data_IF_259943318652
#
_entry.id   IF_259943318652
#
_cell.length_a   1.000
_cell.length_b   1.000
_cell.length_c   1.000
_cell.angle_alpha   90.00
_cell.angle_beta   90.00
_cell.angle_gamma   90.00
#
_symmetry.space_group_name_H-M   'P 1'
#
loop_
_entity.id
_entity.type
_entity.pdbx_description
1 polymer ?
#
# COMPACT_ATOMS: atom_id res chain seq x y z
N UNK A 1 4.19 14.01 24.11
CA UNK A 1 4.06 13.57 22.45
C UNK A 1 3.54 12.49 22.43
N UNK A 2 2.38 12.19 21.99
CA UNK A 2 1.94 10.42 21.75
C UNK A 2 2.03 10.20 20.63
N UNK A 3 2.89 8.64 21.21
CA UNK A 3 3.55 8.46 20.33
C UNK A 3 2.17 7.60 19.38
N UNK A 4 2.23 7.61 17.78
CA UNK A 4 1.23 7.14 16.94
C UNK A 4 1.96 6.29 16.20
N UNK A 5 1.17 4.99 16.04
CA UNK A 5 1.43 3.78 15.28
C UNK A 5 0.78 4.29 13.80
N UNK A 6 0.13 5.30 13.29
CA UNK A 6 -0.94 5.18 12.43
C UNK A 6 -0.32 5.17 10.91
N UNK A 7 1.27 6.38 10.66
CA UNK A 7 2.01 6.03 9.61
C UNK A 7 2.51 4.63 9.57
N UNK A 8 3.29 3.84 10.13
CA UNK A 8 3.73 2.40 10.35
C UNK A 8 2.49 1.77 9.72
N UNK A 9 1.50 2.13 9.93
CA UNK A 9 0.25 1.07 9.46
C UNK A 9 0.09 0.98 7.71
N UNK A 10 0.10 2.90 7.66
CA UNK A 10 -0.45 3.38 6.44
C UNK A 10 0.67 2.90 5.20
N UNK A 11 2.10 2.81 5.39
CA UNK A 11 3.33 2.72 5.26
C UNK A 11 3.22 0.66 4.88
N UNK A 12 3.12 0.21 5.72
CA UNK A 12 3.26 -1.44 5.98
C UNK A 12 1.68 -2.02 5.40
N UNK A 13 0.68 -1.33 5.10
CA UNK A 13 -0.52 -2.23 4.86
C UNK A 13 -0.01 -2.61 3.53
N UNK A 14 0.34 -1.61 2.54
CA UNK A 14 -0.15 -2.11 1.24
C UNK A 14 1.27 -3.44 1.10
N UNK A 15 2.56 -3.26 1.83
CA UNK A 15 3.23 -4.55 1.81
C UNK A 15 2.88 -5.89 2.53
N UNK A 16 2.17 -5.65 3.32
CA UNK A 16 0.93 -6.92 3.60
C UNK A 16 0.25 -7.37 2.56
N UNK A 17 -0.12 -6.92 2.20
CA UNK A 17 -1.19 -7.02 0.88
C UNK A 17 0.04 -7.44 -0.22
N UNK A 18 0.78 -6.90 -0.60
CA UNK A 18 1.95 -7.65 -1.08
C UNK A 18 2.46 -9.27 -1.07
N UNK A 19 3.08 -9.40 0.28
CA UNK A 19 3.53 -10.47 1.24
C UNK A 19 2.05 -11.47 0.94
N UNK A 20 0.79 -11.06 1.01
CA UNK A 20 -0.12 -11.93 0.93
C UNK A 20 -0.22 -12.85 -0.42
N UNK A 21 -0.16 -11.56 -1.64
CA UNK A 21 -0.45 -12.27 -3.07
C UNK A 21 0.90 -13.13 -3.62
N UNK A 22 1.81 -12.82 -2.46
CA UNK A 22 3.65 -13.37 -2.82
C UNK A 22 3.51 -15.16 -2.06
N UNK A 23 2.45 -15.06 -0.85
CA UNK A 23 2.93 -16.26 -0.74
C UNK A 23 1.72 -17.07 -1.18
N UNK A 24 0.60 -16.31 -1.90
CA UNK A 24 -0.33 -17.32 -2.67
C UNK A 24 0.04 -17.60 -3.94
N UNK A 25 0.97 -16.99 -4.48
CA UNK A 25 2.39 -17.17 -5.52
C UNK A 25 2.77 -17.93 -5.01
N UNK A 26 3.59 -18.19 -4.27
CA UNK A 26 4.64 -19.67 -3.92
C UNK A 26 3.90 -20.83 -3.24
N UNK A 27 2.83 -20.48 -3.11
CA UNK A 27 2.00 -21.82 -2.13
C UNK A 27 1.31 -22.54 -3.61
N UNK A 28 1.00 -21.98 -4.29
CA UNK A 28 0.16 -22.29 -6.07
C UNK A 28 0.68 -23.60 -6.33
N UNK A 29 1.87 -24.09 -5.97
CA UNK A 29 2.65 -25.90 -6.65
C UNK A 29 1.77 -26.25 -5.96
N UNK A 30 1.44 -26.08 -4.88
CA UNK A 30 0.67 -26.91 -3.69
C UNK A 30 -0.80 -27.36 -3.65
N UNK A 31 -0.70 -25.88 -3.80
CA UNK A 31 -2.44 -25.44 -3.57
C UNK A 31 -2.99 -25.86 -4.72
N UNK A 32 -2.80 -25.48 -5.97
CA UNK A 32 -3.12 -26.25 -7.06
C UNK A 32 -4.46 -25.29 -7.61
N UNK A 33 -4.19 -23.83 -7.33
CA UNK A 33 -5.01 -22.99 -7.57
C UNK A 33 -5.36 -22.90 -9.77
N UNK A 34 -6.74 -22.78 -9.67
CA UNK A 34 -6.61 -21.93 -11.00
C UNK A 34 -6.37 -20.80 -11.22
N UNK A 35 -5.39 -20.60 -12.38
CA UNK A 35 -5.33 -18.84 -12.82
C UNK A 35 -6.13 -18.27 -12.89
N UNK A 36 -7.52 -18.38 -12.95
CA UNK A 36 -8.47 -16.90 -12.53
C UNK A 36 -8.87 -16.79 -11.47
N UNK A 37 -9.05 -17.86 -10.39
CA UNK A 37 -8.66 -17.38 -8.89
C UNK A 37 -7.62 -16.81 -8.49
N UNK A 38 -6.36 -16.96 -8.89
CA UNK A 38 -5.20 -16.72 -8.62
C UNK A 38 -5.12 -15.04 -8.63
N UNK A 39 -5.75 -14.97 -10.05
CA UNK A 39 -5.89 -13.31 -10.43
C UNK A 39 -7.09 -12.57 -9.62
N UNK A 40 -8.10 -13.10 -9.42
CA UNK A 40 -9.52 -12.20 -8.78
C UNK A 40 -8.74 -12.14 -7.37
N UNK A 41 -8.02 -13.34 -6.39
CA UNK A 41 -7.61 -13.17 -5.46
C UNK A 41 -6.42 -12.03 -5.01
N UNK A 42 -5.75 -12.03 -6.22
CA UNK A 42 -4.72 -10.90 -6.23
C UNK A 42 -5.32 -9.56 -6.26
N UNK A 43 -6.09 -9.29 -7.51
CA UNK A 43 -7.09 -8.26 -7.15
C UNK A 43 -7.75 -7.52 -6.23
N UNK A 44 -8.34 -8.57 -5.47
CA UNK A 44 -9.42 -8.40 -4.18
C UNK A 44 -8.31 -7.87 -3.25
N UNK A 45 -7.32 -8.70 -3.43
CA UNK A 45 -6.11 -8.27 -2.09
C UNK A 45 -5.53 -6.72 -2.32
N UNK A 46 -5.03 -6.40 -3.36
CA UNK A 46 -4.63 -5.69 -3.90
C UNK A 46 -5.75 -3.91 -3.69
N UNK A 47 -7.15 -4.55 -4.23
CA UNK A 47 -7.92 -3.11 -3.77
C UNK A 47 -8.26 -3.24 -2.29
N UNK A 48 -7.97 -4.02 -1.69
CA UNK A 48 -8.61 -4.29 -0.21
C UNK A 48 -7.50 -3.16 0.66
N UNK A 49 -6.46 -3.79 0.24
CA UNK A 49 -5.03 -2.94 0.96
C UNK A 49 -5.11 -1.52 0.83
N UNK A 50 -5.01 -1.48 -0.51
CA UNK A 50 -5.00 -0.19 -0.86
C UNK A 50 -6.08 1.01 -0.45
N UNK A 51 -7.54 0.53 -0.05
CA UNK A 51 -8.47 0.73 0.49
C UNK A 51 -8.53 1.19 2.09
N UNK A 52 -7.95 -0.21 2.34
CA UNK A 52 -7.66 0.08 3.94
C UNK A 52 -6.90 1.18 4.20
N UNK A 53 -5.53 1.75 3.39
CA UNK A 53 -4.16 2.65 3.43
C UNK A 53 -5.04 4.11 3.44
N UNK A 54 -6.31 4.26 2.26
CA UNK A 54 -7.00 4.92 1.90
C UNK A 54 -7.65 5.45 3.04
N UNK A 55 -8.06 4.90 3.49
CA UNK A 55 -8.78 5.33 4.71
C UNK A 55 -8.50 5.55 6.27
N UNK A 56 -6.83 5.07 6.29
CA UNK A 56 -6.32 4.81 7.44
C UNK A 56 -5.49 6.24 7.28
N UNK A 57 -5.06 7.16 5.85
CA UNK A 57 -4.70 8.68 5.77
C UNK A 57 -6.10 9.33 5.75
N UNK A 58 -6.97 9.19 5.30
CA UNK A 58 -8.09 10.07 5.82
C UNK A 58 -8.50 10.15 7.49
N UNK A 59 -8.64 9.29 8.05
CA UNK A 59 -8.10 9.54 9.32
C UNK A 59 -7.33 10.31 10.39
N UNK A 60 -5.84 10.19 9.42
CA UNK A 60 -4.89 10.87 9.63
C UNK A 60 -5.22 12.21 8.82
N UNK A 61 -5.65 12.52 8.05
CA UNK A 61 -6.21 13.89 7.91
C UNK A 61 -6.65 14.55 8.55
N UNK A 62 -8.01 14.14 8.92
CA UNK A 62 -8.71 14.62 9.87
C UNK A 62 -8.34 14.74 11.38
N UNK A 63 -7.28 13.94 11.87
CA UNK A 63 -6.60 14.30 13.07
C UNK A 63 -5.59 15.03 13.00
N UNK A 64 -5.50 16.00 12.20
CA UNK A 64 -4.06 16.61 11.96
C UNK A 64 -4.31 18.38 12.47
N UNK A 65 -3.68 18.84 13.12
CA UNK A 65 -3.80 20.06 13.49
C UNK A 65 -2.80 21.20 12.35
N UNK A 66 -3.51 21.85 11.52
CA UNK A 66 -2.84 22.65 10.63
C UNK A 66 -2.13 24.26 11.60
N UNK A 67 -2.38 24.21 12.86
CA UNK A 67 -2.08 25.55 13.57
C UNK A 67 -0.96 25.07 14.14
N UNK A 68 -0.54 23.33 14.24
CA UNK A 68 0.66 23.16 15.12
C UNK A 68 1.85 23.01 14.08
N UNK A 69 2.98 23.97 13.82
CA UNK A 69 3.94 23.49 12.68
C UNK A 69 5.00 22.48 12.89
N UNK A 70 4.80 22.04 14.05
CA UNK A 70 5.63 20.67 14.06
C UNK A 70 5.27 19.60 14.05
N UNK A 71 6.46 18.41 14.03
CA UNK A 71 6.33 17.05 13.31
C UNK A 71 5.36 16.56 14.36
N UNK A 72 3.81 15.72 13.69
CA UNK A 72 2.74 14.95 14.49
C UNK A 72 3.06 13.78 14.35
N UNK A 73 1.96 12.71 14.95
CA UNK A 73 1.95 11.52 14.53
C UNK A 73 3.17 11.20 14.74
N UNK A 74 4.00 11.30 15.21
CA UNK A 74 5.37 10.64 15.87
C UNK A 74 5.49 9.45 16.23
N UNK A 75 6.70 8.48 15.38
CA UNK A 75 6.80 7.47 16.26
C UNK A 75 8.25 7.02 15.58
N UNK A 76 8.95 7.00 16.82
CA UNK A 76 10.23 7.62 16.95
C UNK A 76 10.44 5.96 17.54
N UNK A 77 11.76 4.71 17.34
CA UNK A 77 12.30 4.18 18.02
C UNK A 77 13.39 3.70 16.78
N UNK A 78 14.52 2.99 17.90
CA UNK A 78 15.76 2.39 17.51
C UNK A 78 15.91 1.78 16.93
N UNK A 79 16.25 1.75 15.28
CA UNK A 79 16.15 0.84 14.66
C UNK A 79 17.76 -0.39 15.01
N UNK A 80 18.56 0.28 14.72
CA UNK A 80 19.79 -0.68 14.20
C UNK A 80 20.94 0.33 15.34
N UNK A 81 21.13 0.08 16.77
CA UNK A 81 22.32 0.95 17.76
C UNK A 81 23.45 0.98 17.33
N UNK A 82 23.93 -0.18 16.38
CA UNK A 82 25.73 0.20 15.99
C UNK A 82 25.99 1.00 15.13
N UNK A 83 24.92 1.17 14.23
CA UNK A 83 25.02 2.36 13.02
C UNK A 83 24.09 3.65 13.60
N UNK A 84 23.66 4.17 14.93
CA UNK A 84 23.01 4.85 15.52
C UNK A 84 21.80 5.08 13.80
N UNK A 85 20.96 4.04 13.50
CA UNK A 85 20.03 4.30 12.80
C UNK A 85 18.23 4.29 13.71
N UNK A 86 17.85 5.11 13.23
CA UNK A 86 16.86 5.37 13.70
C UNK A 86 15.68 5.61 13.03
N UNK A 87 14.37 4.51 13.36
CA UNK A 87 13.30 4.39 12.87
C UNK A 87 12.15 5.72 12.94
N UNK A 88 12.20 6.76 12.57
CA UNK A 88 11.91 8.09 12.55
C UNK A 88 10.74 8.37 11.54
N UNK A 89 9.43 8.50 12.03
CA UNK A 89 8.34 8.49 10.90
C UNK A 89 7.68 9.94 11.79
N UNK A 90 6.69 10.92 10.85
CA UNK A 90 6.20 12.11 11.13
C UNK A 90 5.81 12.50 10.50
N UNK A 91 4.56 13.22 10.29
CA UNK A 91 4.02 14.22 8.97
C UNK A 91 4.23 15.62 9.80
N UNK A 92 4.62 16.45 9.05
CA UNK A 92 4.00 17.67 8.82
C UNK A 92 3.23 18.43 7.60
N UNK A 93 2.93 19.65 7.83
CA UNK A 93 1.85 20.19 6.76
C UNK A 93 1.93 20.22 5.20
N UNK A 94 3.50 19.67 4.81
CA UNK A 94 3.46 19.37 3.06
C UNK A 94 3.47 17.86 2.91
N UNK A 95 4.37 16.96 4.09
CA UNK A 95 3.90 15.76 3.82
C UNK A 95 2.57 14.89 4.01
N UNK A 96 1.96 15.32 5.12
CA UNK A 96 0.11 14.81 5.03
C UNK A 96 -0.30 14.91 4.10
N UNK A 97 -0.05 16.37 2.85
CA UNK A 97 -1.04 16.29 1.46
C UNK A 97 0.16 15.57 0.40
N UNK A 98 1.15 14.70 0.28
CA UNK A 98 1.78 14.50 -0.44
C UNK A 98 0.95 12.55 0.12
N UNK A 99 1.27 12.51 1.47
CA UNK A 99 0.60 11.14 1.66
C UNK A 99 -0.72 11.12 1.30
N UNK A 100 -1.67 11.72 1.31
CA UNK A 100 -2.68 11.66 1.15
C UNK A 100 -3.20 11.82 -0.06
N UNK A 101 -2.08 12.47 -1.59
CA UNK A 101 -2.45 12.56 -2.52
C UNK A 101 -1.68 11.10 -3.11
N UNK A 102 -0.67 10.59 -2.55
CA UNK A 102 -0.27 9.06 -3.11
C UNK A 102 -1.30 8.23 -2.56
N UNK A 103 -2.16 8.15 -1.07
CA UNK A 103 -3.14 7.26 -1.08
C UNK A 103 -4.15 7.53 -1.91
N UNK A 104 -4.50 8.91 -2.43
CA UNK A 104 -5.59 8.80 -3.54
C UNK A 104 -5.20 8.26 -5.08
N UNK A 105 -4.27 8.61 -5.39
CA UNK A 105 -3.85 8.12 -6.94
C UNK A 105 -3.25 6.81 -6.61
N UNK A 106 -3.22 5.96 -5.67
CA UNK A 106 -2.78 4.49 -5.51
C UNK A 106 -4.16 4.25 -5.83
N UNK A 107 -5.10 4.25 -4.64
CA UNK A 107 -6.01 3.51 -4.87
C UNK A 107 -6.71 3.87 -6.33
N UNK A 108 -7.24 4.44 -6.55
CA UNK A 108 -7.50 5.28 -8.20
C UNK A 108 -6.69 4.18 -9.10
N UNK A 109 -4.76 4.02 -9.21
CA UNK A 109 -4.59 3.35 -10.18
C UNK A 109 -4.91 1.48 -10.09
N UNK A 110 -5.11 1.59 -8.72
CA UNK A 110 -5.27 -0.22 -8.34
C UNK A 110 -6.43 -0.43 -9.21
N UNK A 111 -8.07 0.81 -8.49
CA UNK A 111 -8.91 0.34 -9.03
C UNK A 111 -9.10 -0.05 -10.76
N UNK A 112 -8.42 0.94 -11.57
CA UNK A 112 -8.07 1.30 -12.98
C UNK A 112 -7.75 0.11 -13.41
N UNK A 113 -6.51 -0.36 -12.46
CA UNK A 113 -6.05 -2.05 -13.08
C UNK A 113 -7.13 -3.04 -13.49
N UNK A 114 -8.11 -3.26 -12.60
CA UNK A 114 -9.09 -4.31 -12.92
C UNK A 114 -9.77 -4.21 -14.27
N UNK A 115 -10.31 -5.34 -14.87
CA UNK A 115 -10.50 -5.68 -16.19
C UNK A 115 -11.73 -4.84 -16.73
N UNK A 116 -11.48 -3.41 -16.42
CA UNK A 116 -12.58 -2.61 -16.77
C UNK A 116 -13.25 -2.95 -18.20
N UNK A 117 -14.20 -3.57 -19.02
CA UNK A 117 -14.05 -3.06 -20.62
C UNK A 117 -13.86 -3.88 -21.48
N UNK A 118 -12.68 -4.68 -20.61
CA UNK A 118 -11.39 -5.38 -21.45
C UNK A 118 -12.08 -6.82 -22.66
N UNK A 119 -12.34 -6.94 -23.62
CA UNK A 119 -13.15 -8.20 -24.51
C UNK A 119 -12.17 -9.59 -23.89
N UNK A 120 -13.23 -10.24 -23.95
CA UNK A 120 -12.45 -11.52 -23.28
C UNK A 120 -11.54 -12.41 -23.80
N UNK A 121 -11.46 -11.72 -25.35
CA UNK A 121 -10.11 -12.51 -26.59
C UNK A 121 -8.74 -11.86 -26.42
N UNK A 122 -8.54 -10.47 -25.79
CA UNK A 122 -7.97 -9.89 -25.80
C UNK A 122 -6.67 -10.25 -24.32
N UNK A 123 -6.02 -10.99 -24.68
CA UNK A 123 -4.76 -11.50 -23.94
C UNK A 123 -3.89 -11.15 -23.94
N UNK A 124 -3.29 -10.15 -24.37
CA UNK A 124 -2.04 -9.17 -24.60
C UNK A 124 -2.04 -8.39 -23.59
N UNK A 125 -3.32 -7.84 -22.99
CA UNK A 125 -3.44 -6.61 -22.06
C UNK A 125 -2.65 -6.87 -20.77
N UNK A 126 -2.07 -6.19 -19.84
CA UNK A 126 -1.34 -5.80 -19.16
C UNK A 126 -2.20 -6.07 -17.76
N UNK A 127 -2.96 -6.36 -17.32
CA UNK A 127 -4.26 -6.39 -16.57
C UNK A 127 -4.74 -8.21 -16.83
N UNK A 128 -4.38 -8.33 -18.05
CA UNK A 128 -4.53 -10.11 -18.11
C UNK A 128 -3.51 -11.15 -17.96
N UNK A 129 -2.05 -10.42 -18.48
CA UNK A 129 -1.01 -10.65 -18.29
C UNK A 129 -0.50 -10.60 -16.72
N UNK A 130 -0.09 -12.03 -16.27
CA UNK A 130 -0.04 -12.03 -14.96
C UNK A 130 0.11 -11.12 -13.78
N UNK A 131 -1.27 -11.07 -13.54
CA UNK A 131 -1.88 -10.24 -12.48
C UNK A 131 -1.40 -10.11 -11.11
N UNK A 132 -1.18 -11.53 -10.62
CA UNK A 132 -0.91 -11.35 -9.60
C UNK A 132 1.06 -10.57 -9.10
N UNK A 133 1.79 -10.98 -10.18
CA UNK A 133 2.63 -10.69 -9.95
C UNK A 133 2.96 -9.09 -10.64
N UNK A 134 2.29 -8.48 -11.26
CA UNK A 134 1.32 -6.97 -11.47
C UNK A 134 1.16 -6.09 -9.93
N UNK A 135 -0.13 -6.98 -9.43
CA UNK A 135 -0.85 -6.17 -8.23
C UNK A 135 0.23 -5.98 -7.07
N UNK A 136 1.13 -7.22 -6.73
CA UNK A 136 1.93 -6.96 -5.73
C UNK A 136 3.18 -6.60 -6.04
N UNK A 137 4.03 -5.92 -7.21
CA UNK A 137 4.31 -4.79 -7.58
C UNK A 137 3.94 -3.59 -7.33
N UNK A 138 2.65 -3.24 -7.96
CA UNK A 138 1.49 -1.90 -7.55
C UNK A 138 1.80 -1.60 -5.91
N UNK A 139 1.26 -2.69 -5.02
CA UNK A 139 1.52 -2.37 -3.62
C UNK A 139 3.56 -2.26 -3.36
N UNK A 140 4.16 -2.91 -3.38
CA UNK A 140 5.53 -3.07 -3.37
C UNK A 140 5.64 -1.25 -3.28
N UNK A 141 5.28 -0.61 -4.64
CA UNK A 141 5.84 0.75 -5.06
C UNK A 141 4.62 1.78 -4.21
N UNK A 142 3.47 1.25 -3.91
CA UNK A 142 2.64 2.07 -2.83
C UNK A 142 3.44 2.22 -1.56
N UNK A 143 3.76 1.12 -0.70
CA UNK A 143 4.61 1.19 0.32
C UNK A 143 5.77 1.91 0.63
N UNK A 144 6.34 1.88 -1.06
CA UNK A 144 7.69 2.54 -1.27
C UNK A 144 7.53 4.22 -1.06
N UNK A 145 6.22 4.42 -2.12
CA UNK A 145 6.00 5.97 -1.71
C UNK A 145 5.71 6.55 -0.90
N UNK A 146 4.98 5.96 0.41
CA UNK A 146 4.50 6.07 1.97
C UNK A 146 6.45 6.12 2.43
N UNK A 147 7.23 5.35 2.48
CA UNK A 147 8.09 5.31 3.22
C UNK A 147 9.15 6.69 2.98
N UNK A 148 8.60 7.59 1.49
CA UNK A 148 9.61 8.66 1.00
C UNK A 148 8.61 10.03 1.68
N UNK A 149 7.85 9.91 1.80
CA UNK A 149 7.07 11.14 2.56
C UNK A 149 6.94 11.11 4.21
#
# INVERSE_FOLDING_TARGET
>A
MNESTILTWITFVPAIGMGFIGLFLLLNPLLKMARPALDQLARVVAVAASSISLLLTVVLWLGFDADNTGLQFVHHTVWIRAFNIEYFLGVDGLSITMVMLTALISFIATVASLPWGIPAGDTHHFSRRSVPGYMAMLQLLQAGMYGGF
#
